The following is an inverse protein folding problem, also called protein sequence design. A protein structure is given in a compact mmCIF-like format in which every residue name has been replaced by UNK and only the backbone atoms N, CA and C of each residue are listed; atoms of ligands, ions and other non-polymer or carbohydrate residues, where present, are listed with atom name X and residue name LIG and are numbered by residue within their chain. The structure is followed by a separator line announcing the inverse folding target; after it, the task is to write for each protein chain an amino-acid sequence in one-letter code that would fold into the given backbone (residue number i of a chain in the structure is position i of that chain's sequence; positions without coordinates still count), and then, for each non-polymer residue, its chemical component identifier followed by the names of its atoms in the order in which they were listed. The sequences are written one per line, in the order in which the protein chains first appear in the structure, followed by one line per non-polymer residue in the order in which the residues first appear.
data_IF_684234422433
#
_entry.id   IF_684234422433
#
_cell.length_a   1.000
_cell.length_b   1.000
_cell.length_c   1.000
_cell.angle_alpha   90.00
_cell.angle_beta   90.00
_cell.angle_gamma   90.00
#
_symmetry.space_group_name_H-M   'P 1'
#
loop_
_entity.id
_entity.type
_entity.pdbx_description
1 polymer ?
#
# COMPACT_ATOMS: atom_id res chain seq x y z
N UNK A 1 -71.80 59.64 0.30
CA UNK A 1 -71.04 60.06 -1.40
C UNK A 1 -70.07 58.60 -0.92
N UNK A 2 -70.47 57.85 -2.02
CA UNK A 2 -69.91 56.11 -2.26
C UNK A 2 -69.09 56.67 -3.43
N UNK A 3 -67.36 56.19 -3.34
CA UNK A 3 -66.67 55.95 -3.68
C UNK A 3 -66.42 54.78 -4.69
N UNK A 4 -66.48 54.87 -5.81
CA UNK A 4 -66.35 53.89 -6.43
C UNK A 4 -64.91 52.93 -7.08
N UNK A 5 -65.02 51.60 -6.78
CA UNK A 5 -64.13 50.86 -6.87
C UNK A 5 -63.94 50.74 -8.10
N UNK A 6 -62.04 50.89 -8.64
CA UNK A 6 -61.80 51.06 -10.04
C UNK A 6 -61.06 49.29 -10.02
N UNK A 7 -62.07 48.59 -10.78
CA UNK A 7 -61.26 47.55 -10.99
C UNK A 7 -59.94 47.73 -12.55
N UNK A 8 -58.77 47.21 -11.84
CA UNK A 8 -57.66 47.24 -13.03
C UNK A 8 -57.62 45.83 -13.79
N UNK A 9 -57.76 45.44 -14.99
CA UNK A 9 -57.97 44.64 -15.49
C UNK A 9 -56.85 43.58 -15.57
N UNK A 10 -56.35 42.79 -15.32
CA UNK A 10 -55.89 41.29 -15.41
C UNK A 10 -55.57 41.21 -17.15
N UNK A 11 -54.66 41.71 -17.39
CA UNK A 11 -54.13 41.33 -18.55
C UNK A 11 -53.71 39.37 -19.19
N UNK A 12 -54.36 38.69 -19.93
CA UNK A 12 -54.80 37.67 -20.97
C UNK A 12 -52.82 37.69 -21.20
N UNK A 13 -52.50 36.26 -20.56
CA UNK A 13 -51.43 36.15 -20.95
C UNK A 13 -51.43 34.23 -20.33
N UNK A 14 -52.30 33.67 -21.31
CA UNK A 14 -52.67 32.20 -20.99
C UNK A 14 -53.14 31.78 -22.21
N UNK A 15 -51.89 31.46 -23.52
CA UNK A 15 -52.36 30.71 -24.61
C UNK A 15 -50.83 30.60 -25.53
N UNK A 16 -49.51 30.91 -25.01
CA UNK A 16 -48.55 30.70 -25.75
C UNK A 16 -47.01 29.79 -24.95
N UNK A 17 -47.44 29.32 -24.18
CA UNK A 17 -46.01 28.50 -23.07
C UNK A 17 -46.41 26.81 -23.09
N UNK A 18 -47.24 26.87 -23.73
CA UNK A 18 -47.54 24.90 -23.75
C UNK A 18 -46.73 23.94 -24.62
N UNK A 19 -46.62 24.27 -25.77
CA UNK A 19 -45.25 23.93 -26.59
C UNK A 19 -44.30 24.16 -26.54
N UNK A 20 -43.41 25.08 -25.73
CA UNK A 20 -42.34 25.70 -25.56
C UNK A 20 -41.89 24.27 -23.95
N UNK A 21 -42.55 24.26 -23.18
CA UNK A 21 -42.28 23.58 -22.37
C UNK A 21 -42.67 21.70 -22.96
N UNK A 22 -43.30 21.49 -23.61
CA UNK A 22 -43.13 20.42 -24.36
C UNK A 22 -41.75 19.87 -25.03
N UNK A 23 -41.68 20.78 -25.81
CA UNK A 23 -40.18 20.78 -26.49
C UNK A 23 -39.01 20.78 -25.30
N UNK A 24 -39.44 21.85 -24.30
CA UNK A 24 -37.95 21.96 -23.64
C UNK A 24 -37.58 20.78 -22.89
N UNK A 25 -39.11 19.89 -22.59
CA UNK A 25 -39.06 18.53 -21.92
C UNK A 25 -38.60 17.48 -22.50
N UNK A 26 -38.54 17.17 -24.03
CA UNK A 26 -37.76 16.30 -25.12
C UNK A 26 -36.50 16.52 -24.80
N UNK A 27 -36.19 17.81 -24.98
CA UNK A 27 -34.52 18.25 -25.10
C UNK A 27 -34.19 17.58 -24.05
N UNK A 28 -34.76 17.81 -22.77
CA UNK A 28 -34.02 17.29 -21.70
C UNK A 28 -33.71 15.61 -21.20
N UNK A 29 -35.07 15.17 -21.73
CA UNK A 29 -35.03 13.72 -21.76
C UNK A 29 -33.92 13.19 -22.57
N UNK A 30 -33.66 13.92 -23.92
CA UNK A 30 -32.52 13.65 -24.95
C UNK A 30 -31.19 13.49 -24.16
N UNK A 31 -31.17 14.74 -23.87
CA UNK A 31 -29.99 15.36 -22.70
C UNK A 31 -29.56 14.03 -21.60
N UNK A 32 -30.70 13.57 -20.25
CA UNK A 32 -30.36 12.79 -19.86
C UNK A 32 -30.27 11.03 -20.09
N UNK A 33 -30.79 11.06 -21.15
CA UNK A 33 -30.60 9.81 -21.95
C UNK A 33 -29.34 9.44 -22.01
N UNK A 34 -28.33 10.44 -23.10
CA UNK A 34 -27.20 10.61 -23.35
C UNK A 34 -25.71 10.65 -22.35
N UNK A 35 -26.53 11.32 -20.86
CA UNK A 35 -25.88 11.54 -20.18
C UNK A 35 -25.61 9.78 -19.06
N UNK A 36 -26.36 9.09 -19.25
CA UNK A 36 -26.44 8.00 -18.37
C UNK A 36 -25.69 6.81 -19.76
N UNK A 37 -25.59 7.20 -21.05
CA UNK A 37 -24.98 6.11 -21.35
C UNK A 37 -23.20 6.80 -21.32
N UNK A 38 -22.95 7.71 -21.09
CA UNK A 38 -21.59 7.89 -20.48
C UNK A 38 -21.18 7.49 -19.11
N UNK A 39 -22.02 7.27 -18.63
CA UNK A 39 -21.73 6.18 -17.23
C UNK A 39 -21.48 4.56 -17.90
N UNK A 40 -20.52 4.13 -17.57
CA UNK A 40 -20.11 2.74 -17.71
C UNK A 40 -21.69 1.47 -17.04
N UNK A 41 -21.63 0.82 -17.40
CA UNK A 41 -23.08 0.08 -17.38
C UNK A 41 -22.46 -0.59 -15.63
N UNK A 42 -21.15 -0.37 -15.50
CA UNK A 42 -20.98 -1.23 -14.30
C UNK A 42 -21.34 -0.19 -13.21
N UNK A 43 -21.37 0.91 -13.18
CA UNK A 43 -22.30 1.54 -12.09
C UNK A 43 -23.71 1.71 -11.74
N UNK A 44 -24.61 1.12 -12.81
CA UNK A 44 -25.67 0.75 -12.69
C UNK A 44 -26.58 -0.60 -12.47
N UNK A 45 -25.45 -1.57 -12.59
CA UNK A 45 -25.68 -2.68 -11.81
C UNK A 45 -25.10 -2.87 -10.90
N UNK A 46 -26.34 -3.85 -9.38
CA UNK A 46 -25.43 -3.70 -8.59
C UNK A 46 -24.71 -4.45 -8.39
N UNK A 47 -23.93 -3.87 -7.67
CA UNK A 47 -21.93 -4.76 -7.50
C UNK A 47 -22.45 -5.79 -6.32
N UNK A 48 -22.31 -7.34 -7.06
CA UNK A 48 -22.22 -8.03 -6.15
C UNK A 48 -21.08 -7.87 -5.00
N UNK A 49 -21.58 -7.04 -3.70
CA UNK A 49 -20.75 -6.93 -2.73
C UNK A 49 -19.55 -8.02 -2.14
N UNK A 50 -19.79 -9.18 -2.76
CA UNK A 50 -19.74 -10.45 -2.71
C UNK A 50 -18.46 -11.18 -3.81
N UNK A 51 -18.60 -10.35 -4.72
CA UNK A 51 -17.11 -10.27 -5.93
C UNK A 51 -15.80 -10.09 -5.33
N UNK A 52 -15.91 -9.03 -4.74
CA UNK A 52 -14.46 -8.00 -4.27
C UNK A 52 -14.78 -8.11 -2.97
N UNK A 53 -14.28 -9.10 -1.98
CA UNK A 53 -14.72 -9.31 -0.43
C UNK A 53 -13.36 -8.07 -0.35
N UNK A 54 -13.96 -6.96 -0.04
CA UNK A 54 -12.53 -5.98 0.38
C UNK A 54 -12.84 -6.20 1.68
N UNK A 55 -11.14 -5.90 2.45
CA UNK A 55 -10.65 -6.69 3.28
C UNK A 55 -11.34 -5.85 4.36
N UNK A 56 -12.00 -4.46 4.29
CA UNK A 56 -12.69 -3.77 5.20
C UNK A 56 -14.20 -4.72 5.08
N UNK A 57 -14.64 -4.35 6.51
CA UNK A 57 -16.31 -5.27 6.63
C UNK A 57 -15.61 -6.67 7.41
N UNK A 58 -14.50 -7.22 7.02
CA UNK A 58 -14.48 -9.08 7.65
C UNK A 58 -13.79 -9.21 8.70
N UNK A 59 -13.85 -9.71 9.58
CA UNK A 59 -13.63 -10.16 10.82
C UNK A 59 -11.92 -10.74 11.10
N UNK A 60 -11.46 -9.85 11.65
CA UNK A 60 -10.17 -10.54 12.36
C UNK A 60 -9.40 -11.94 11.53
N UNK A 61 -10.44 -13.13 12.12
CA UNK A 61 -10.26 -14.45 11.24
C UNK A 61 -10.35 -14.34 10.53
N UNK A 62 -11.75 -14.11 9.53
CA UNK A 62 -12.08 -14.30 8.22
C UNK A 62 -10.59 -13.73 7.35
N UNK A 63 -10.23 -12.27 8.02
CA UNK A 63 -9.05 -11.82 7.24
C UNK A 63 -7.76 -12.62 7.15
N UNK A 64 -7.62 -13.57 8.40
CA UNK A 64 -6.30 -14.35 8.94
C UNK A 64 -6.52 -14.95 7.35
N UNK A 65 -7.98 -16.16 7.47
CA UNK A 65 -7.73 -17.30 7.15
C UNK A 65 -7.68 -16.85 5.35
N UNK A 66 -7.97 -15.52 4.78
CA UNK A 66 -7.98 -15.06 3.44
C UNK A 66 -6.24 -14.93 2.91
N UNK A 67 -6.09 -14.27 4.32
CA UNK A 67 -4.30 -14.12 4.15
C UNK A 67 -3.86 -15.59 3.97
N UNK A 68 -4.13 -16.26 4.84
CA UNK A 68 -3.33 -17.67 4.85
C UNK A 68 -3.51 -18.54 3.70
N UNK A 69 -4.84 -18.53 2.58
CA UNK A 69 -5.23 -19.05 1.33
C UNK A 69 -4.38 -18.32 0.45
N UNK A 70 -4.04 -16.98 0.49
CA UNK A 70 -3.35 -16.16 -0.64
C UNK A 70 -1.98 -16.36 -0.46
N UNK A 71 -1.27 -16.98 0.95
CA UNK A 71 -0.23 -17.06 0.93
C UNK A 71 0.36 -18.75 0.45
N UNK A 72 -0.53 -19.87 1.22
CA UNK A 72 -0.27 -21.20 0.52
C UNK A 72 -0.36 -21.01 -0.79
N UNK A 73 -1.13 -20.57 -1.65
CA UNK A 73 -1.28 -20.35 -3.09
C UNK A 73 0.05 -19.68 -3.63
N UNK A 74 0.26 -18.71 -3.32
CA UNK A 74 1.53 -18.50 -4.07
C UNK A 74 3.23 -19.22 -3.56
N UNK A 75 2.55 -19.92 -2.11
CA UNK A 75 4.10 -21.13 -2.03
C UNK A 75 3.33 -22.27 -2.85
N UNK A 76 2.29 -22.65 -3.38
CA UNK A 76 1.82 -23.77 -4.22
C UNK A 76 2.61 -23.63 -5.15
N UNK A 77 2.27 -22.21 -5.89
CA UNK A 77 2.76 -21.56 -7.16
C UNK A 77 4.49 -21.80 -7.25
N UNK A 78 5.08 -21.66 -6.53
CA UNK A 78 6.14 -21.48 -6.33
C UNK A 78 6.94 -23.16 -6.22
N UNK A 79 6.52 -23.75 -5.77
CA UNK A 79 6.66 -25.34 -5.65
C UNK A 79 6.39 -26.21 -7.22
N UNK A 80 5.20 -25.78 -7.65
CA UNK A 80 5.17 -26.18 -9.20
C UNK A 80 5.78 -25.63 -9.70
N UNK A 81 5.97 -24.37 -9.79
CA UNK A 81 7.22 -24.19 -10.51
C UNK A 81 8.80 -25.16 -10.58
N UNK A 82 9.02 -25.15 -9.37
CA UNK A 82 9.85 -25.98 -9.47
C UNK A 82 10.08 -27.48 -8.93
N UNK A 83 8.78 -28.00 -9.48
CA UNK A 83 8.66 -29.73 -9.67
C UNK A 83 9.20 -29.92 -10.90
N UNK A 84 10.21 -31.00 -11.09
CA UNK A 84 10.61 -31.62 -11.98
C UNK A 84 9.39 -32.50 -13.07
N UNK A 85 8.90 -33.15 -12.39
CA UNK A 85 7.70 -33.96 -12.95
C UNK A 85 6.07 -33.46 -13.40
N UNK A 86 6.20 -32.04 -13.24
CA UNK A 86 5.78 -31.29 -13.51
C UNK A 86 6.18 -30.00 -14.81
N UNK A 87 5.11 -30.86 -15.74
CA UNK A 87 5.56 -30.03 -17.38
C UNK A 87 5.43 -28.43 -16.93
N UNK A 88 6.20 -27.75 -17.20
CA UNK A 88 6.36 -26.17 -17.13
C UNK A 88 6.02 -25.64 -18.23
N UNK A 89 5.14 -25.91 -18.24
CA UNK A 89 4.39 -25.19 -19.50
C UNK A 89 4.29 -23.46 -19.52
N UNK A 90 5.48 -23.29 -19.97
CA UNK A 90 6.21 -21.91 -20.39
C UNK A 90 5.54 -21.72 -21.79
N UNK A 91 4.74 -20.53 -21.84
CA UNK A 91 4.13 -20.52 -23.77
C UNK A 91 5.48 -20.57 -24.35
N UNK A 92 6.52 -20.31 -23.91
CA UNK A 92 7.80 -20.53 -25.18
C UNK A 92 8.59 -21.85 -25.06
N UNK A 93 8.28 -22.74 -24.12
CA UNK A 93 8.41 -23.96 -25.07
C UNK A 93 7.95 -24.58 -26.10
N UNK A 94 6.36 -24.53 -25.79
CA UNK A 94 5.60 -24.74 -27.02
C UNK A 94 5.98 -23.91 -28.10
N UNK A 95 6.80 -23.29 -28.35
CA UNK A 95 6.94 -22.37 -29.33
C UNK A 95 8.55 -22.53 -29.56
N UNK A 96 9.26 -23.38 -29.06
CA UNK A 96 10.72 -23.79 -29.57
C UNK A 96 11.23 -25.25 -29.99
N UNK A 97 9.59 -25.67 -30.74
CA UNK A 97 9.76 -26.66 -31.22
C UNK A 97 9.64 -26.39 -32.96
N UNK A 98 9.35 -24.95 -32.85
CA UNK A 98 9.20 -24.54 -33.80
C UNK A 98 10.14 -23.88 -34.66
N UNK A 99 11.90 -23.31 -34.14
CA UNK A 99 12.95 -23.04 -34.38
C UNK A 99 14.19 -23.62 -34.01
N UNK A 100 15.03 -23.78 -34.73
CA UNK A 100 16.54 -24.10 -34.71
C UNK A 100 17.64 -23.90 -33.59
N UNK A 101 18.32 -24.20 -32.52
CA UNK A 101 18.30 -23.66 -31.50
C UNK A 101 20.17 -23.42 -31.42
N UNK A 102 20.75 -23.10 -32.23
CA UNK A 102 22.20 -23.05 -32.12
C UNK A 102 22.63 -21.86 -32.06
N UNK A 103 22.10 -20.48 -32.93
CA UNK A 103 22.16 -19.10 -33.06
C UNK A 103 22.05 -18.59 -31.62
N UNK A 104 20.57 -19.08 -30.93
CA UNK A 104 19.98 -18.07 -30.47
C UNK A 104 20.63 -18.15 -28.91
N UNK A 105 21.31 -19.59 -28.54
CA UNK A 105 21.90 -20.05 -27.48
C UNK A 105 22.99 -18.97 -26.58
N UNK A 106 24.44 -18.58 -27.86
CA UNK A 106 25.32 -17.49 -27.73
C UNK A 106 25.01 -16.15 -27.75
N UNK A 107 24.18 -15.69 -28.28
CA UNK A 107 23.44 -14.25 -27.86
C UNK A 107 22.70 -14.22 -26.61
N UNK A 108 22.22 -15.18 -26.15
CA UNK A 108 21.77 -15.06 -24.70
C UNK A 108 23.02 -15.69 -23.69
N UNK A 109 24.05 -15.96 -23.44
CA UNK A 109 24.65 -16.27 -22.79
C UNK A 109 25.82 -14.64 -22.82
N UNK A 110 25.77 -14.18 -23.52
CA UNK A 110 26.08 -12.77 -23.97
C UNK A 110 25.38 -11.52 -23.45
N UNK A 111 23.92 -11.26 -23.64
CA UNK A 111 23.09 -10.69 -22.95
C UNK A 111 22.84 -10.73 -21.34
N UNK A 112 22.96 -12.30 -21.04
CA UNK A 112 23.12 -12.66 -19.60
C UNK A 112 24.45 -12.25 -18.37
N UNK A 113 25.19 -12.06 -19.35
CA UNK A 113 26.61 -11.17 -18.86
C UNK A 113 26.36 -10.09 -18.25
N UNK A 114 25.52 -9.53 -19.20
CA UNK A 114 25.11 -8.06 -19.08
C UNK A 114 23.83 -7.80 -17.96
N UNK A 115 23.34 -8.73 -17.83
CA UNK A 115 22.35 -8.30 -16.96
C UNK A 115 22.80 -8.76 -15.36
N UNK A 116 23.40 -7.76 -15.02
CA UNK A 116 23.95 -7.96 -13.63
C UNK A 116 22.33 -7.16 -12.74
N UNK A 117 22.59 -8.09 -11.89
CA UNK A 117 21.08 -8.34 -11.14
C UNK A 117 21.46 -7.19 -9.82
N UNK A 118 20.98 -6.67 -9.92
CA UNK A 118 21.41 -5.52 -8.45
C UNK A 118 21.54 -4.03 -8.72
N UNK A 119 22.05 -3.49 -9.99
CA UNK A 119 22.60 -2.25 -10.07
C UNK A 119 21.21 -1.29 -10.99
N UNK A 120 19.81 -1.13 -10.30
CA UNK A 120 19.37 -0.25 -10.90
C UNK A 120 19.56 1.14 -10.31
N UNK A 121 20.40 2.20 -10.49
CA UNK A 121 20.58 3.16 -9.80
C UNK A 121 18.73 3.97 -10.37
N UNK A 122 18.04 4.06 -9.09
CA UNK A 122 16.90 4.77 -9.36
C UNK A 122 17.41 6.30 -9.30
N UNK A 123 17.19 7.46 -10.05
CA UNK A 123 17.24 8.36 -9.75
C UNK A 123 16.57 9.38 -8.62
N UNK A 124 18.00 9.85 -8.17
CA UNK A 124 17.42 11.16 -7.09
C UNK A 124 16.08 12.01 -7.03
N UNK A 125 15.16 11.72 -7.45
CA UNK A 125 13.55 11.74 -7.23
C UNK A 125 13.66 11.61 -5.40
N UNK A 126 13.29 12.89 -4.67
CA UNK A 126 12.96 12.74 -3.59
C UNK A 126 11.67 12.04 -3.24
N UNK A 127 11.53 11.01 -3.36
CA UNK A 127 10.54 10.16 -2.82
C UNK A 127 10.77 10.28 -1.11
N UNK A 128 10.43 11.39 -0.57
CA UNK A 128 10.37 10.94 1.43
C UNK A 128 9.47 9.90 1.22
N UNK A 129 9.83 8.66 0.94
CA UNK A 129 9.48 7.32 1.52
C UNK A 129 10.05 7.83 3.22
N UNK A 130 8.72 8.08 4.16
CA UNK A 130 8.75 8.04 5.23
C UNK A 130 10.01 7.47 5.84
N UNK A 131 11.18 8.48 5.95
CA UNK A 131 12.67 8.24 6.45
C UNK A 131 12.50 8.11 7.83
N UNK A 132 12.33 6.66 8.26
CA UNK A 132 12.06 6.46 9.65
C UNK A 132 13.05 7.00 10.54
N UNK A 133 12.94 8.61 11.18
CA UNK A 133 13.32 9.16 11.73
C UNK A 133 14.36 8.55 13.05
N UNK A 134 15.56 8.25 12.94
CA UNK A 134 15.95 7.40 13.70
C UNK A 134 15.51 7.92 15.13
N UNK A 135 14.99 6.74 15.77
CA UNK A 135 14.04 7.26 17.52
C UNK A 135 15.44 7.95 18.31
N UNK A 136 16.72 7.21 18.34
CA UNK A 136 17.62 7.84 18.82
C UNK A 136 18.18 9.36 18.67
N UNK A 137 17.82 10.10 16.99
CA UNK A 137 18.01 11.27 16.82
C UNK A 137 16.85 12.04 17.21
N UNK A 138 15.64 11.58 17.86
CA UNK A 138 14.36 12.00 18.53
C UNK A 138 15.38 12.52 19.83
N UNK A 139 15.46 11.07 20.32
CA UNK A 139 15.95 10.88 21.95
C UNK A 139 17.27 12.36 22.15
N UNK A 140 18.27 12.00 21.44
CA UNK A 140 19.04 13.41 21.42
C UNK A 140 18.94 14.50 21.07
N UNK A 141 17.99 15.12 20.54
CA UNK A 141 16.90 16.40 20.30
C UNK A 141 16.23 16.76 21.59
N UNK A 142 15.98 15.70 22.00
CA UNK A 142 15.03 16.28 23.66
C UNK A 142 15.64 16.09 24.75
N UNK A 143 16.91 15.44 24.49
CA UNK A 143 17.96 15.86 25.67
C UNK A 143 18.39 17.40 25.68
N UNK A 144 18.89 17.60 24.15
CA UNK A 144 19.57 18.98 24.44
C UNK A 144 18.26 20.20 24.46
N UNK A 145 17.21 19.71 23.84
CA UNK A 145 16.11 20.64 24.62
C UNK A 145 15.98 20.66 26.39
N UNK A 146 16.07 19.93 26.80
CA UNK A 146 16.17 19.62 28.49
C UNK A 146 17.15 20.44 28.80
N UNK A 147 18.50 20.56 28.05
CA UNK A 147 20.14 20.98 28.62
C UNK A 147 19.96 22.67 28.48
N UNK A 148 19.17 22.86 27.09
CA UNK A 148 19.00 24.24 26.93
C UNK A 148 17.83 24.99 28.01
N UNK A 149 16.65 24.64 28.44
CA UNK A 149 16.17 24.75 29.20
C UNK A 149 16.73 24.92 30.64
N UNK A 150 18.12 23.99 31.26
CA UNK A 150 18.45 24.20 32.44
C UNK A 150 19.43 24.93 32.60
N UNK A 151 20.33 25.54 31.43
CA UNK A 151 21.09 26.76 31.21
C UNK A 151 20.76 28.20 30.85
N UNK A 152 19.73 28.44 30.06
CA UNK A 152 18.53 29.26 29.85
C UNK A 152 17.42 29.34 30.25
N UNK A 153 16.51 29.64 31.19
CA UNK A 153 15.00 29.21 31.69
C UNK A 153 14.00 29.86 31.03
N UNK A 154 14.41 31.14 30.24
CA UNK A 154 13.76 32.17 29.42
C UNK A 154 13.62 31.81 28.08
N UNK A 155 15.20 31.48 27.65
CA UNK A 155 15.18 31.31 26.26
C UNK A 155 14.50 29.83 25.89
N UNK A 156 15.06 29.16 26.42
CA UNK A 156 13.94 27.34 27.18
C UNK A 156 12.67 27.68 26.67
N UNK A 157 11.70 27.94 27.64
CA UNK A 157 10.26 28.49 27.11
C UNK A 157 10.29 28.80 26.03
N UNK A 158 10.94 29.99 25.69
CA UNK A 158 10.81 30.23 24.15
C UNK A 158 10.88 29.30 22.70
N UNK A 159 11.81 28.94 23.13
CA UNK A 159 12.09 27.94 22.55
C UNK A 159 10.93 26.18 22.62
N UNK A 160 10.80 25.83 23.75
CA UNK A 160 9.79 24.89 23.68
C UNK A 160 7.94 25.45 23.34
N UNK A 161 7.85 26.97 23.57
CA UNK A 161 6.36 27.70 23.16
C UNK A 161 6.79 27.20 21.43
N UNK A 162 7.88 27.66 20.45
CA UNK A 162 8.49 27.38 19.59
C UNK A 162 7.66 25.93 18.63
N UNK A 163 8.86 24.91 19.32
CA UNK A 163 8.54 23.18 19.35
C UNK A 163 7.77 23.58 18.77
N UNK A 164 6.32 23.58 20.32
CA UNK A 164 4.69 23.25 20.71
C UNK A 164 4.26 23.89 19.71
N UNK A 165 4.07 24.79 18.99
CA UNK A 165 3.28 25.36 17.63
C UNK A 165 3.77 24.35 16.37
N UNK A 166 5.03 24.78 16.42
CA UNK A 166 5.71 23.24 15.26
C UNK A 166 4.72 22.19 15.09
N UNK A 167 4.84 21.59 16.10
CA UNK A 167 4.52 19.81 16.66
C UNK A 167 3.23 20.17 16.49
N UNK A 168 1.81 21.30 16.66
CA UNK A 168 0.65 21.64 16.68
C UNK A 168 0.63 21.50 15.07
N UNK A 169 1.14 22.06 14.52
CA UNK A 169 1.31 22.33 13.25
C UNK A 169 0.91 20.89 12.01
N UNK A 170 2.27 20.25 12.88
CA UNK A 170 2.40 18.82 12.44
C UNK A 170 1.54 18.29 12.31
N UNK A 171 0.54 18.29 13.59
CA UNK A 171 -0.45 17.39 13.93
C UNK A 171 -1.21 17.70 13.49
N UNK A 172 -1.80 19.01 12.61
CA UNK A 172 -3.38 19.34 11.94
C UNK A 172 -2.22 19.20 11.03
N UNK A 173 -1.13 18.68 10.10
CA UNK A 173 -1.26 18.17 8.88
C UNK A 173 -1.22 17.09 8.93
N UNK A 174 -1.72 16.14 9.93
CA UNK A 174 -2.13 14.56 9.58
C UNK A 174 -0.46 13.96 9.81
N UNK A 175 0.45 14.63 10.63
CA UNK A 175 1.71 13.64 10.67
C UNK A 175 1.56 13.40 11.96
N UNK A 176 2.01 12.10 12.51
CA UNK A 176 1.89 11.89 13.66
C UNK A 176 3.28 12.06 14.58
N UNK A 177 3.26 12.78 15.43
CA UNK A 177 4.20 13.39 16.17
C UNK A 177 4.57 12.59 17.14
N UNK A 178 5.92 12.07 17.49
CA UNK A 178 6.29 11.81 18.51
C UNK A 178 7.35 11.69 19.44
N UNK A 179 6.64 12.40 20.94
CA UNK A 179 7.77 13.76 21.17
C UNK A 179 8.14 13.06 23.02
N UNK A 180 7.52 12.36 23.18
CA UNK A 180 7.79 11.10 24.91
C UNK A 180 9.07 10.86 25.08
N UNK A 181 10.05 11.29 25.47
CA UNK A 181 11.89 10.59 25.64
C UNK A 181 11.36 9.53 26.28
N UNK A 182 10.35 9.23 27.86
CA UNK A 182 10.44 8.14 28.09
C UNK A 182 9.84 6.75 27.21
N UNK A 183 8.65 7.46 26.30
CA UNK A 183 8.57 5.97 25.31
C UNK A 183 8.95 5.81 24.19
N UNK A 184 10.11 7.30 23.61
CA UNK A 184 11.20 6.59 22.55
C UNK A 184 12.60 5.31 23.11
N UNK A 185 12.88 5.70 24.86
CA UNK A 185 13.41 5.03 25.11
C UNK A 185 13.06 3.67 25.50
N UNK A 186 11.57 3.21 25.91
CA UNK A 186 11.00 2.12 25.89
C UNK A 186 11.05 1.27 24.94
N UNK A 187 10.77 2.66 23.64
CA UNK A 187 10.43 1.67 22.68
C UNK A 187 11.57 1.13 21.91
N UNK A 188 12.96 1.96 21.78
CA UNK A 188 14.39 1.29 21.51
C UNK A 188 14.40 0.49 22.22
N UNK A 189 14.64 -0.07 23.65
CA UNK A 189 14.52 -1.11 24.45
C UNK A 189 13.85 -2.81 24.07
N UNK A 190 12.86 -2.63 23.75
CA UNK A 190 11.99 -3.28 22.88
C UNK A 190 12.27 -3.82 21.73
N UNK A 191 12.97 -2.85 20.92
CA UNK A 191 13.65 -3.44 19.56
C UNK A 191 14.90 -4.05 19.93
N UNK A 192 15.36 -3.82 20.81
CA UNK A 192 16.65 -4.48 21.03
C UNK A 192 16.17 -5.80 21.44
N UNK A 193 15.68 -5.90 22.61
CA UNK A 193 14.99 -7.08 23.19
C UNK A 193 14.65 -8.28 22.11
N UNK A 194 13.82 -7.47 21.15
CA UNK A 194 13.47 -8.45 19.93
C UNK A 194 14.27 -8.85 18.96
N UNK A 195 15.52 -8.05 18.84
CA UNK A 195 16.64 -8.31 17.85
C UNK A 195 17.41 -9.54 18.22
N UNK A 196 17.66 -9.50 20.06
CA UNK A 196 17.84 -10.29 20.76
C UNK A 196 17.68 -11.99 20.84
N UNK A 197 16.27 -11.69 20.88
CA UNK A 197 15.43 -13.08 20.97
C UNK A 197 15.49 -13.39 19.24
N UNK A 198 15.64 -12.51 18.36
CA UNK A 198 15.63 -13.05 16.62
C UNK A 198 16.81 -14.06 16.56
N UNK A 199 18.08 -12.94 17.00
CA UNK A 199 19.47 -13.80 17.10
C UNK A 199 19.77 -15.15 17.60
N UNK A 200 19.25 -15.09 18.94
CA UNK A 200 19.07 -16.61 19.59
C UNK A 200 18.59 -17.39 18.61
N UNK A 201 17.46 -16.96 18.39
CA UNK A 201 16.42 -18.24 17.79
C UNK A 201 16.71 -18.83 16.04
N UNK A 202 18.20 -17.69 15.80
CA UNK A 202 18.47 -18.12 14.71
C UNK A 202 19.95 -19.01 14.69
N UNK A 203 20.77 -18.53 16.11
CA UNK A 203 21.55 -20.06 16.03
C UNK A 203 21.39 -20.66 16.64
N UNK A 204 20.09 -20.71 17.06
CA UNK A 204 19.46 -22.39 17.35
C UNK A 204 18.89 -22.89 15.73
N UNK A 205 18.12 -22.45 14.92
CA UNK A 205 18.22 -23.06 13.51
C UNK A 205 19.43 -22.89 13.05
N UNK A 206 20.43 -22.43 12.77
CA UNK A 206 21.78 -22.87 11.67
C UNK A 206 22.22 -24.20 12.76
N UNK A 207 22.58 -24.34 14.48
CA UNK A 207 23.12 -25.54 15.10
C UNK A 207 22.27 -26.82 14.71
N UNK A 208 21.05 -26.81 14.79
CA UNK A 208 19.87 -27.79 14.89
C UNK A 208 19.99 -28.27 13.01
N UNK A 209 19.82 -27.08 12.16
CA UNK A 209 20.24 -27.33 10.69
C UNK A 209 22.60 -28.11 10.41
N UNK A 210 23.03 -27.50 11.04
CA UNK A 210 24.33 -28.49 10.78
C UNK A 210 24.19 -29.61 11.56
N UNK A 211 23.45 -29.83 13.11
CA UNK A 211 23.73 -31.45 13.17
C UNK A 211 23.10 -31.89 11.95
N UNK A 212 21.62 -31.61 11.94
CA UNK A 212 20.85 -32.45 10.66
C UNK A 212 21.81 -33.06 9.58
N UNK A 213 22.35 -31.84 8.92
CA UNK A 213 23.44 -32.55 7.88
C UNK A 213 24.65 -32.96 8.46
N UNK A 214 25.27 -32.98 9.65
CA UNK A 214 26.73 -33.65 9.95
C UNK A 214 25.88 -35.50 10.34
N UNK A 215 24.63 -35.64 10.52
CA UNK A 215 23.99 -36.96 11.01
C UNK A 215 23.93 -37.62 9.26
N UNK A 216 23.07 -36.46 8.58
CA UNK A 216 23.07 -37.25 6.97
C UNK A 216 24.33 -37.37 6.44
N UNK A 217 25.69 -36.90 6.68
CA UNK A 217 26.80 -36.91 5.76
C UNK A 217 27.24 -38.82 6.69
N UNK A 218 27.25 -38.63 8.02
CA UNK A 218 27.44 -39.49 8.96
C UNK A 218 26.62 -41.47 8.12
N UNK A 219 25.26 -41.03 8.30
CA UNK A 219 24.60 -41.81 7.51
C UNK A 219 25.36 -42.46 6.38
N UNK A 220 25.47 -41.26 5.58
CA UNK A 220 26.22 -41.72 4.22
C UNK A 220 26.67 -42.35 4.41
N UNK A 221 27.88 -42.39 4.96
CA UNK A 221 29.64 -42.45 5.07
C UNK A 221 29.22 -44.09 5.65
N UNK A 222 28.11 -44.26 6.64
CA UNK A 222 28.03 -45.67 7.13
C UNK A 222 27.23 -46.56 5.92
N UNK A 223 26.56 -46.26 5.00
CA UNK A 223 25.76 -46.63 3.93
C UNK A 223 26.91 -47.18 2.90
N UNK A 224 27.97 -46.57 2.39
CA UNK A 224 28.53 -46.53 1.89
C UNK A 224 30.10 -47.69 2.23
N UNK A 225 30.02 -47.80 3.55
CA UNK A 225 31.58 -48.62 4.35
C UNK A 225 31.40 -49.65 4.75
#
# INVERSE_FOLDING_TARGET
MEIKKKQKGVADLGACQDSDLESMIHENSHFFDKSIELIPAKFYLPTDDNEKPWFQGLSKGAKAKAKRKTIDNIMKSRRDRLDPNKPSATTLDERKIEFPEEKVIKEATEALKELVFGNVKLQKGEMHGKRKVFKNKELERAKKLEEVKKNDPEKGEAIAKKEAWKAAMKRASGIKVHDDPKLIKRSIQKRKKRQQKNAVKWEERVQTRDQLKSEKQLKKVSKYS
#
